data_IF_457306183562
#
_entry.id   IF_457306183562
#
_cell.length_a   1.000
_cell.length_b   1.000
_cell.length_c   1.000
_cell.angle_alpha   90.00
_cell.angle_beta   90.00
_cell.angle_gamma   90.00
#
_symmetry.space_group_name_H-M   'P 1'
#
loop_
_entity.id
_entity.type
_entity.pdbx_description
1 polymer ?
#
# COMPACT_ATOMS: atom_id res chain seq x y z
N UNK A 1 8.35 -3.40 -12.46
CA UNK A 1 9.01 -2.09 -12.02
C UNK A 1 9.20 -3.05 -10.19
N UNK A 2 10.47 -3.03 -9.59
CA UNK A 2 10.33 -3.33 -8.36
C UNK A 2 9.45 -2.30 -7.65
N UNK A 3 8.89 -2.88 -6.54
CA UNK A 3 8.11 -2.58 -5.51
C UNK A 3 8.51 -3.03 -3.92
N UNK A 4 8.60 -2.04 -3.34
CA UNK A 4 8.79 -2.33 -1.64
C UNK A 4 7.89 -2.07 -0.92
N UNK A 5 7.45 -2.60 -0.08
CA UNK A 5 6.36 -2.46 0.94
C UNK A 5 7.08 -1.17 1.63
N UNK A 6 5.83 -0.12 2.09
CA UNK A 6 6.28 0.59 3.14
C UNK A 6 5.59 0.67 4.13
N UNK A 7 5.93 0.76 5.19
CA UNK A 7 4.83 1.07 6.18
C UNK A 7 4.38 2.67 6.52
N UNK A 8 3.02 2.71 6.51
CA UNK A 8 2.73 4.06 6.66
C UNK A 8 1.68 4.72 8.02
N UNK A 9 1.90 5.52 7.85
CA UNK A 9 1.03 6.18 9.13
C UNK A 9 -0.16 6.78 8.69
N UNK A 10 -1.18 7.03 8.55
CA UNK A 10 -2.54 7.83 8.37
C UNK A 10 -2.05 9.29 9.08
N UNK A 11 -1.96 10.39 8.24
CA UNK A 11 -1.44 12.16 9.11
C UNK A 11 -2.86 12.73 8.56
N UNK A 12 -4.23 12.10 7.93
CA UNK A 12 -5.17 13.25 7.53
C UNK A 12 -5.68 13.03 6.26
N UNK A 13 -6.66 14.02 6.04
CA UNK A 13 -6.98 14.14 4.72
C UNK A 13 -6.41 15.39 3.87
N UNK A 14 -5.99 15.22 2.75
CA UNK A 14 -6.10 16.13 1.68
C UNK A 14 -6.58 16.03 0.74
N UNK A 15 -7.78 17.17 0.09
CA UNK A 15 -8.17 17.14 -1.37
C UNK A 15 -9.22 16.17 -1.42
N UNK A 16 -9.80 15.71 0.07
CA UNK A 16 -10.57 14.55 0.06
C UNK A 16 -10.11 12.96 0.25
N UNK A 17 -8.70 12.93 -0.39
CA UNK A 17 -7.53 11.68 -0.53
C UNK A 17 -6.71 11.95 1.16
N UNK A 18 -6.81 10.29 1.89
CA UNK A 18 -6.45 10.72 2.81
C UNK A 18 -4.73 10.46 2.63
N UNK A 19 -4.01 10.69 3.41
CA UNK A 19 -2.82 11.09 3.61
C UNK A 19 -1.94 10.35 4.17
N UNK A 20 -1.35 9.22 4.06
CA UNK A 20 -0.54 8.62 4.52
C UNK A 20 1.37 8.69 4.28
N UNK A 21 1.87 8.87 5.57
CA UNK A 21 3.12 9.39 5.59
C UNK A 21 4.14 8.04 5.52
N UNK A 22 5.19 7.77 5.14
CA UNK A 22 6.06 6.37 5.10
C UNK A 22 6.78 6.68 6.56
N UNK A 23 6.46 5.18 7.44
CA UNK A 23 7.08 5.45 8.75
C UNK A 23 8.63 5.87 8.60
N UNK A 24 9.23 5.78 7.38
CA UNK A 24 11.01 5.35 7.13
C UNK A 24 11.07 3.63 7.26
N UNK A 25 10.03 2.90 7.76
CA UNK A 25 10.18 1.27 7.75
C UNK A 25 9.80 0.92 6.40
N UNK A 26 11.12 0.22 5.95
CA UNK A 26 10.11 -0.47 4.63
C UNK A 26 10.18 -1.87 4.61
N UNK A 27 9.11 -2.99 4.11
CA UNK A 27 9.14 -4.06 4.57
C UNK A 27 10.05 -4.76 3.06
N UNK A 28 9.00 -5.71 2.61
CA UNK A 28 9.81 -6.56 1.69
C UNK A 28 10.15 -5.60 0.28
N UNK A 29 10.97 -6.18 -0.94
CA UNK A 29 10.77 -5.56 -1.73
C UNK A 29 10.90 -6.42 -2.76
N UNK A 30 10.08 -6.50 -3.66
CA UNK A 30 9.30 -7.44 -4.74
C UNK A 30 9.89 -7.16 -6.03
N UNK A 31 10.31 -7.82 -7.39
CA UNK A 31 10.15 -7.54 -8.54
C UNK A 31 8.71 -6.77 -9.14
N UNK A 32 7.70 -7.39 -8.57
CA UNK A 32 6.52 -6.45 -9.05
C UNK A 32 5.59 -6.73 -7.98
N UNK A 33 4.70 -5.43 -7.82
CA UNK A 33 3.40 -5.48 -6.58
C UNK A 33 2.62 -6.51 -7.22
N UNK A 34 2.35 -7.26 -8.51
CA UNK A 34 1.39 -8.18 -8.80
C UNK A 34 1.50 -9.53 -8.49
N UNK A 35 3.08 -9.77 -7.14
CA UNK A 35 3.62 -10.90 -6.82
C UNK A 35 2.88 -10.68 -5.56
N UNK A 36 2.51 -9.59 -4.89
CA UNK A 36 2.32 -9.57 -3.59
C UNK A 36 0.64 -9.48 -3.51
N UNK A 37 0.14 -9.15 -4.60
CA UNK A 37 -1.30 -9.11 -5.12
C UNK A 37 -1.84 -11.15 -5.44
N UNK A 38 -0.98 -11.54 -6.17
CA UNK A 38 -1.41 -12.77 -6.53
C UNK A 38 -1.06 -13.58 -5.59
N UNK A 39 -0.03 -13.27 -4.49
CA UNK A 39 0.22 -13.76 -2.83
C UNK A 39 -1.00 -13.89 -2.14
N UNK A 40 -1.71 -12.79 -1.97
CA UNK A 40 -2.98 -12.43 -1.09
C UNK A 40 -4.13 -13.25 -2.14
N UNK A 41 -4.40 -12.78 -3.47
CA UNK A 41 -5.32 -13.63 -4.05
C UNK A 41 -5.48 -15.42 -3.98
N UNK A 42 -4.42 -16.16 -3.86
CA UNK A 42 -3.57 -17.56 -3.53
C UNK A 42 -4.20 -17.63 -2.03
N UNK A 43 -3.93 -16.75 -1.07
CA UNK A 43 -4.40 -16.80 0.47
C UNK A 43 -5.83 -16.71 0.81
N UNK A 44 -6.96 -16.28 -0.36
CA UNK A 44 -8.30 -15.88 -0.23
C UNK A 44 -8.11 -14.55 0.57
N UNK A 45 -7.64 -14.00 0.50
CA UNK A 45 -7.40 -12.98 1.31
C UNK A 45 -8.24 -11.64 0.28
N UNK A 46 -9.20 -10.81 0.62
CA UNK A 46 -9.90 -9.93 -0.46
C UNK A 46 -8.61 -8.50 -0.17
N UNK A 47 -8.23 -8.03 -1.69
CA UNK A 47 -7.59 -6.97 -1.75
C UNK A 47 -7.65 -6.32 -2.85
N UNK A 48 -8.44 -4.91 -2.45
CA UNK A 48 -8.65 -3.45 -3.13
C UNK A 48 -7.79 -2.54 -3.54
N UNK A 49 -7.82 -2.09 -4.41
CA UNK A 49 -6.72 -1.34 -5.04
C UNK A 49 -7.12 0.35 -4.26
N UNK A 50 -6.73 0.96 -3.65
CA UNK A 50 -6.85 1.79 -3.16
C UNK A 50 -5.66 3.54 -3.14
N UNK A 51 -5.59 3.13 -4.47
CA UNK A 51 -4.30 4.28 -5.03
C UNK A 51 -5.06 5.63 -5.62
N UNK A 52 -6.30 5.59 -5.92
CA UNK A 52 -6.75 6.71 -6.15
C UNK A 52 -7.38 7.33 -5.06
N UNK A 53 -7.52 6.76 -4.09
CA UNK A 53 -8.29 7.39 -2.48
C UNK A 53 -7.37 7.75 -1.57
N UNK A 54 -6.30 7.34 -1.59
CA UNK A 54 -5.14 7.77 -0.70
C UNK A 54 -3.49 8.90 -1.67
N UNK A 55 -2.97 9.03 -0.96
CA UNK A 55 -1.74 10.20 -1.32
C UNK A 55 -0.75 9.80 -0.36
N UNK A 56 0.40 9.71 -0.73
CA UNK A 56 1.52 9.10 -0.18
C UNK A 56 2.53 10.20 -0.32
N UNK A 57 2.88 10.57 0.91
CA UNK A 57 3.69 12.46 0.68
C UNK A 57 5.06 11.57 0.50
N UNK A 58 5.84 12.46 -0.25
CA UNK A 58 7.06 12.43 -0.68
C UNK A 58 7.43 11.32 -1.75
N UNK A 59 6.14 10.45 -2.19
CA UNK A 59 6.75 9.88 -3.43
C UNK A 59 6.36 9.80 -4.48
N UNK A 60 7.04 9.94 -5.51
CA UNK A 60 6.77 10.22 -6.48
C UNK A 60 5.42 9.10 -7.21
N UNK A 61 5.99 7.54 -7.49
CA UNK A 61 5.37 6.56 -8.21
C UNK A 61 5.31 5.24 -6.84
N UNK A 62 3.98 5.29 -6.85
CA UNK A 62 3.56 4.10 -5.54
C UNK A 62 2.19 3.54 -5.83
N UNK A 63 1.92 2.46 -5.63
CA UNK A 63 0.51 2.00 -5.14
C UNK A 63 -0.24 1.78 -3.63
N UNK A 64 -1.41 1.66 -3.67
CA UNK A 64 -1.96 1.72 -2.39
C UNK A 64 -3.16 0.40 -2.62
N UNK A 65 -2.68 -0.43 -1.52
CA UNK A 65 -3.85 -1.68 -1.57
C UNK A 65 -4.68 -1.58 -0.05
N UNK A 66 -5.87 -2.17 0.53
CA UNK A 66 -6.41 -2.52 1.24
C UNK A 66 -6.46 -3.74 1.40
N UNK A 67 -6.07 -4.62 2.57
CA UNK A 67 -7.18 -6.12 2.60
C UNK A 67 -7.72 -5.68 3.80
N UNK A 68 -8.26 -7.12 4.29
CA UNK A 68 -9.15 -7.32 5.64
C UNK A 68 -8.55 -8.73 5.89
N UNK A 69 -7.85 -8.56 7.23
CA UNK A 69 -7.47 -9.47 7.86
C UNK A 69 -7.70 -9.70 9.27
N UNK A 70 -8.61 -10.32 10.15
CA UNK A 70 -8.69 -10.56 11.03
C UNK A 70 -9.98 -9.67 11.56
N UNK A 71 -10.95 -9.30 10.56
CA UNK A 71 -11.74 -8.43 10.33
C UNK A 71 -11.45 -6.24 10.61
N UNK A 72 -9.54 -6.40 10.61
CA UNK A 72 -9.25 -5.12 10.46
C UNK A 72 -9.02 -4.91 9.31
N UNK A 73 -8.92 -3.69 8.42
CA UNK A 73 -8.46 -3.17 7.30
C UNK A 73 -7.03 -2.54 7.68
N UNK A 74 -6.48 -3.14 7.04
CA UNK A 74 -4.89 -3.22 6.32
C UNK A 74 -4.56 -2.48 5.18
N UNK A 75 -3.71 -1.21 5.41
CA UNK A 75 -3.40 -0.81 4.28
C UNK A 75 -2.09 -0.74 4.24
N UNK A 76 -1.41 -1.37 2.44
CA UNK A 76 -0.22 -1.61 2.38
C UNK A 76 0.06 -1.01 1.10
N UNK A 77 1.44 0.21 1.45
CA UNK A 77 1.91 1.34 0.44
C UNK A 77 2.71 0.45 -0.21
N UNK A 78 3.18 0.79 -1.86
CA UNK A 78 4.82 0.15 -2.26
C UNK A 78 4.96 1.54 -3.31
N UNK A 79 6.30 1.50 -2.54
CA UNK A 79 7.13 2.84 -3.45
C UNK A 79 7.58 1.78 -4.68
N UNK A 80 7.25 2.54 -6.18
CA UNK A 80 7.76 1.99 -7.28
C UNK A 80 9.12 2.44 -7.23
N UNK A 81 9.86 1.88 -8.31
CA UNK A 81 11.19 2.23 -8.56
C UNK A 81 11.70 2.11 -9.46
#
# INVERSE_FOLDING_TARGET
>A
MPATELKVTSAGTVAGKELLIPTGEQGTTMPHVQDWVTGRLKAKSPVKDVSSTVLVKGIKQWAAYEEKVGGKKIRTVFKIT
#
